data_IF_007483136118
#
_entry.id   IF_007483136118
#
_cell.length_a   1.000
_cell.length_b   1.000
_cell.length_c   1.000
_cell.angle_alpha   90.00
_cell.angle_beta   90.00
_cell.angle_gamma   90.00
#
_symmetry.space_group_name_H-M   'P 1'
#
loop_
_entity.id
_entity.type
_entity.pdbx_description
1 polymer ?
#
# COMPACT_ATOMS: atom_id res chain seq x y z
N UNK A 1 9.61 8.84 55.47
CA UNK A 1 8.19 8.06 54.92
C UNK A 1 7.51 8.13 53.73
N UNK A 2 8.03 7.61 52.73
CA UNK A 2 6.57 7.94 51.60
C UNK A 2 5.42 7.19 51.79
N UNK A 3 4.26 8.07 52.10
CA UNK A 3 2.74 7.15 52.54
C UNK A 3 2.07 7.36 51.12
N UNK A 4 1.58 6.52 50.35
CA UNK A 4 0.96 6.01 49.69
C UNK A 4 0.33 7.64 49.37
N UNK A 5 0.09 8.05 48.00
CA UNK A 5 -0.14 9.83 47.56
C UNK A 5 -1.69 9.15 46.61
N UNK A 6 -2.63 9.51 46.68
CA UNK A 6 -3.90 9.92 45.16
C UNK A 6 -3.17 11.19 44.31
N UNK A 7 -2.61 11.17 43.40
CA UNK A 7 -2.79 12.36 42.11
C UNK A 7 -3.76 11.90 41.17
N UNK A 8 -4.49 12.84 40.94
CA UNK A 8 -5.64 12.84 39.71
C UNK A 8 -6.54 11.56 40.36
N UNK A 9 -7.04 11.08 41.16
CA UNK A 9 -7.47 9.91 41.08
C UNK A 9 -6.69 8.80 41.11
N UNK A 10 -5.83 8.57 40.80
CA UNK A 10 -4.94 7.40 40.93
C UNK A 10 -3.90 7.58 42.08
N UNK A 11 -3.87 6.26 42.76
CA UNK A 11 -3.30 5.95 43.91
C UNK A 11 -2.16 5.36 43.43
N UNK A 12 -0.76 6.07 44.17
CA UNK A 12 0.30 5.63 43.98
C UNK A 12 0.69 5.35 45.49
N UNK A 13 0.76 3.46 45.16
CA UNK A 13 1.89 3.16 46.27
C UNK A 13 2.86 3.71 47.53
N UNK A 14 3.12 3.63 48.52
CA UNK A 14 4.11 3.83 49.44
C UNK A 14 5.24 2.53 48.96
N UNK A 15 6.57 2.97 48.97
CA UNK A 15 7.57 1.40 49.16
C UNK A 15 7.63 0.77 49.95
N UNK A 16 6.78 0.78 51.61
CA UNK A 16 6.58 -0.43 52.31
C UNK A 16 5.47 -1.20 51.58
N UNK A 17 4.55 -0.60 50.72
CA UNK A 17 3.06 -1.27 50.28
C UNK A 17 3.42 -2.24 49.22
N UNK A 18 4.75 -1.78 48.60
CA UNK A 18 5.25 -2.69 47.07
C UNK A 18 6.05 -3.43 47.60
N UNK A 19 7.50 -3.71 49.08
CA UNK A 19 7.64 -4.32 49.89
C UNK A 19 7.08 -5.40 50.22
N UNK A 20 5.83 -4.96 50.86
CA UNK A 20 4.65 -6.15 51.19
C UNK A 20 4.12 -6.97 50.29
N UNK A 21 4.50 -7.10 49.05
CA UNK A 21 3.79 -7.98 47.85
C UNK A 21 2.35 -7.30 47.49
N UNK A 22 1.74 -6.65 48.29
CA UNK A 22 0.71 -5.95 47.64
C UNK A 22 0.62 -5.47 46.34
N UNK A 23 1.71 -5.37 45.30
CA UNK A 23 1.11 -4.58 44.41
C UNK A 23 2.06 -5.66 43.54
N UNK A 24 1.04 -5.41 41.98
CA UNK A 24 1.71 -6.36 41.15
C UNK A 24 3.25 -5.75 40.67
N UNK A 25 3.84 -6.56 39.70
CA UNK A 25 5.06 -6.56 39.03
C UNK A 25 4.55 -6.61 37.33
N UNK A 26 3.95 -6.31 36.81
CA UNK A 26 3.13 -6.67 35.53
C UNK A 26 4.65 -5.87 34.22
N UNK A 27 5.09 -6.87 33.32
CA UNK A 27 5.72 -6.61 32.41
C UNK A 27 4.45 -6.79 31.42
N UNK A 28 4.36 -5.37 30.93
CA UNK A 28 3.80 -5.38 29.80
C UNK A 28 3.86 -5.51 28.40
N UNK A 29 5.03 -5.39 28.35
CA UNK A 29 5.74 -5.87 27.08
C UNK A 29 6.11 -7.02 26.61
N UNK A 30 6.14 -7.72 27.86
CA UNK A 30 5.82 -9.41 27.65
C UNK A 30 4.41 -9.30 27.02
N UNK A 31 3.41 -9.44 27.84
CA UNK A 31 2.08 -9.23 27.66
C UNK A 31 1.73 -8.93 25.86
N UNK A 32 2.65 -8.21 25.51
CA UNK A 32 1.75 -7.02 23.97
C UNK A 32 3.14 -7.73 23.35
N UNK A 33 4.25 -7.87 23.63
CA UNK A 33 5.02 -8.76 22.59
C UNK A 33 5.13 -10.20 22.31
N UNK A 34 6.27 -10.17 21.21
CA UNK A 34 6.25 -11.99 20.82
C UNK A 34 7.23 -11.85 19.95
N UNK A 35 7.98 -13.18 20.02
CA UNK A 35 9.19 -12.80 19.21
C UNK A 35 8.35 -13.33 17.84
N UNK A 36 8.17 -12.65 16.77
CA UNK A 36 7.77 -12.27 15.65
C UNK A 36 9.00 -13.41 14.44
N UNK A 37 7.87 -14.04 13.52
CA UNK A 37 8.21 -15.13 12.54
C UNK A 37 7.94 -14.22 11.24
N UNK A 38 8.86 -14.12 10.18
CA UNK A 38 8.84 -13.86 8.60
C UNK A 38 9.12 -15.29 8.03
N UNK A 39 7.95 -15.58 7.17
CA UNK A 39 8.11 -16.33 6.08
C UNK A 39 8.19 -15.83 4.92
N UNK A 40 8.59 -16.11 4.09
CA UNK A 40 8.92 -15.71 2.45
C UNK A 40 8.96 -16.94 1.62
N UNK A 41 7.75 -17.35 1.08
CA UNK A 41 7.93 -18.79 0.06
C UNK A 41 7.52 -18.55 -1.13
N UNK A 42 8.62 -19.03 -2.19
CA UNK A 42 8.12 -18.72 -3.48
C UNK A 42 8.66 -20.11 -4.70
N UNK A 43 7.42 -19.99 -5.65
CA UNK A 43 7.93 -21.35 -6.27
C UNK A 43 7.46 -20.85 -7.70
N UNK A 44 8.76 -21.02 -8.22
CA UNK A 44 8.68 -20.63 -9.67
C UNK A 44 8.82 -21.66 -10.93
N UNK A 45 8.25 -21.46 -11.81
CA UNK A 45 8.02 -22.40 -13.11
C UNK A 45 8.53 -21.48 -14.37
N UNK A 46 9.37 -21.89 -15.27
CA UNK A 46 9.83 -21.84 -16.37
C UNK A 46 9.87 -22.89 -17.54
N UNK A 47 9.56 -22.16 -18.48
CA UNK A 47 9.95 -23.06 -19.90
C UNK A 47 10.29 -22.04 -21.00
N UNK A 48 11.15 -22.41 -21.78
CA UNK A 48 12.10 -21.67 -22.91
C UNK A 48 11.74 -22.33 -23.82
N UNK A 49 11.47 -22.41 -24.86
CA UNK A 49 11.74 -22.48 -26.53
C UNK A 49 12.06 -21.73 -27.75
N UNK A 50 12.42 -22.26 -28.84
CA UNK A 50 12.85 -21.05 -29.61
C UNK A 50 11.81 -20.27 -30.10
N UNK A 51 11.06 -20.20 -29.64
CA UNK A 51 9.31 -19.49 -30.23
C UNK A 51 8.99 -18.95 -28.68
N UNK A 52 9.10 -19.62 -27.71
CA UNK A 52 8.21 -18.58 -26.52
C UNK A 52 8.91 -19.11 -25.45
N UNK A 53 8.58 -18.17 -24.50
CA UNK A 53 9.48 -18.20 -22.92
C UNK A 53 8.37 -18.09 -22.21
N UNK A 54 7.73 -18.26 -21.09
CA UNK A 54 7.02 -18.45 -20.44
C UNK A 54 7.68 -18.34 -18.50
N UNK A 55 7.36 -17.95 -17.48
CA UNK A 55 7.60 -17.40 -16.39
C UNK A 55 6.32 -17.48 -15.58
N UNK A 56 6.68 -18.64 -14.63
CA UNK A 56 5.85 -18.40 -13.67
C UNK A 56 5.89 -18.77 -12.21
N UNK A 57 5.70 -17.62 -11.38
CA UNK A 57 6.27 -17.24 -9.71
C UNK A 57 4.77 -17.42 -9.03
N UNK A 58 4.73 -17.89 -8.16
CA UNK A 58 3.29 -17.93 -6.92
C UNK A 58 4.77 -17.67 -5.87
N UNK A 59 4.17 -16.58 -4.97
CA UNK A 59 4.78 -16.42 -3.78
C UNK A 59 3.70 -15.94 -2.52
N UNK A 60 4.15 -16.27 -1.22
CA UNK A 60 3.60 -16.27 -0.39
C UNK A 60 4.40 -15.73 1.04
N UNK A 61 3.93 -14.33 1.48
CA UNK A 61 4.81 -13.87 2.48
C UNK A 61 3.72 -13.61 3.63
N UNK A 62 4.35 -14.09 5.03
CA UNK A 62 3.45 -13.95 6.42
C UNK A 62 4.73 -12.95 6.75
N UNK A 63 4.59 -12.29 7.33
CA UNK A 63 5.22 -11.16 8.25
C UNK A 63 4.41 -10.80 9.50
N UNK A 64 4.63 -11.37 11.18
CA UNK A 64 4.36 -11.04 12.16
C UNK A 64 4.97 -10.11 12.45
N UNK A 65 4.00 -9.13 13.33
CA UNK A 65 4.85 -8.22 13.99
C UNK A 65 5.24 -8.47 14.99
N UNK A 66 6.08 -7.71 15.71
CA UNK A 66 6.04 -8.13 17.29
C UNK A 66 5.58 -7.74 18.32
N UNK A 67 4.67 -6.75 17.87
CA UNK A 67 2.83 -6.48 18.88
C UNK A 67 2.03 -8.34 18.03
N UNK A 68 1.87 -8.76 19.54
CA UNK A 68 0.52 -9.63 19.27
C UNK A 68 -0.49 -9.06 18.19
N UNK A 69 -0.99 -9.94 17.44
CA UNK A 69 -2.18 -9.51 16.39
C UNK A 69 -1.69 -8.94 15.22
N UNK A 70 -0.72 -8.18 15.66
CA UNK A 70 0.07 -7.26 14.34
C UNK A 70 0.54 -8.68 13.19
N UNK A 71 0.26 -8.12 12.16
CA UNK A 71 0.62 -9.27 10.56
C UNK A 71 0.82 -8.37 9.63
N UNK A 72 0.95 -8.45 8.73
CA UNK A 72 0.77 -8.70 7.28
C UNK A 72 1.11 -9.81 6.83
N UNK A 73 0.15 -10.51 5.52
CA UNK A 73 0.57 -11.35 4.65
C UNK A 73 -0.29 -10.69 3.29
N UNK A 74 0.97 -11.27 2.32
CA UNK A 74 0.54 -11.52 0.62
C UNK A 74 0.71 -12.64 0.42
N UNK A 75 -0.27 -12.70 -0.63
CA UNK A 75 -0.23 -13.53 -1.73
C UNK A 75 0.35 -12.85 -3.65
N UNK A 76 1.00 -13.08 -3.82
CA UNK A 76 1.68 -12.74 -5.59
C UNK A 76 1.14 -13.68 -6.42
N UNK A 77 0.81 -13.75 -7.83
CA UNK A 77 1.12 -14.38 -9.28
C UNK A 77 1.35 -13.50 -9.91
N UNK A 78 3.23 -13.86 -10.16
CA UNK A 78 4.02 -13.31 -11.57
C UNK A 78 3.56 -14.06 -12.65
N UNK A 79 3.29 -13.55 -13.85
CA UNK A 79 3.46 -14.52 -15.37
C UNK A 79 4.02 -13.36 -16.22
N UNK A 80 5.16 -13.71 -16.60
CA UNK A 80 5.90 -12.91 -17.49
C UNK A 80 5.56 -14.16 -18.72
N UNK A 81 5.46 -13.44 -20.68
CA UNK A 81 5.92 -14.21 -21.31
C UNK A 81 6.25 -13.47 -22.48
N UNK A 82 6.95 -14.18 -23.30
CA UNK A 82 7.13 -13.60 -24.67
C UNK A 82 6.81 -15.09 -26.14
N UNK A 83 6.24 -14.65 -27.18
CA UNK A 83 5.96 -14.91 -28.08
C UNK A 83 6.50 -14.90 -29.56
N UNK A 84 7.45 -15.54 -30.05
CA UNK A 84 7.67 -14.99 -31.59
C UNK A 84 6.37 -15.55 -32.33
N UNK A 85 5.61 -14.60 -33.28
CA UNK A 85 4.21 -15.20 -33.54
C UNK A 85 5.20 -15.41 -35.05
N UNK A 86 6.30 -14.52 -35.70
CA UNK A 86 7.37 -14.59 -36.54
C UNK A 86 8.15 -14.40 -36.45
N UNK A 87 9.06 -14.53 -37.38
CA UNK A 87 10.70 -14.10 -36.99
C UNK A 87 11.09 -12.78 -36.98
N UNK A 88 10.05 -12.28 -37.20
CA UNK A 88 10.10 -10.25 -36.97
C UNK A 88 9.20 -10.13 -36.34
N UNK A 89 8.51 -10.73 -35.93
CA UNK A 89 7.05 -10.03 -34.71
C UNK A 89 7.13 -10.97 -33.52
N UNK A 90 7.38 -9.97 -31.76
CA UNK A 90 7.38 -10.78 -31.01
C UNK A 90 5.78 -10.26 -30.24
N UNK A 91 5.44 -11.05 -29.22
CA UNK A 91 4.31 -10.64 -28.36
C UNK A 91 5.51 -10.78 -26.67
N UNK A 92 4.89 -9.79 -25.97
CA UNK A 92 5.13 -9.60 -24.50
C UNK A 92 4.32 -9.75 -23.32
N UNK A 93 4.09 -10.18 -22.67
CA UNK A 93 3.28 -9.74 -21.35
C UNK A 93 4.02 -9.58 -20.16
N UNK A 94 4.12 -9.15 -19.16
CA UNK A 94 4.61 -9.44 -18.10
C UNK A 94 3.25 -8.90 -17.25
N UNK A 95 2.66 -9.85 -16.12
CA UNK A 95 1.80 -9.54 -15.33
C UNK A 95 1.95 -9.67 -13.84
N UNK A 96 1.35 -8.85 -12.49
CA UNK A 96 1.25 -9.14 -11.67
C UNK A 96 -0.14 -9.32 -10.87
N UNK A 97 -0.43 -9.62 -10.04
CA UNK A 97 -1.41 -10.16 -9.34
C UNK A 97 -1.38 -10.22 -7.93
N UNK A 98 -1.29 -9.11 -6.78
CA UNK A 98 -1.49 -9.46 -5.82
C UNK A 98 -2.69 -8.91 -4.91
N UNK A 99 -2.62 -9.56 -3.52
CA UNK A 99 -3.73 -9.69 -2.77
C UNK A 99 -2.75 -9.62 -1.40
N UNK A 100 -3.47 -8.50 -0.91
CA UNK A 100 -2.78 -8.45 0.53
C UNK A 100 -3.57 -8.10 2.23
N UNK A 101 -3.49 -8.75 3.41
CA UNK A 101 -3.73 -8.34 4.20
C UNK A 101 -3.01 -7.97 5.62
N UNK A 102 -3.77 -6.49 6.14
CA UNK A 102 -2.60 -6.30 6.97
C UNK A 102 -3.55 -6.08 8.54
N UNK A 103 -3.02 -6.22 9.77
CA UNK A 103 -3.58 -5.90 10.70
C UNK A 103 -2.92 -5.02 11.53
N UNK A 104 -3.23 -4.32 12.30
CA UNK A 104 -2.51 -3.44 13.01
C UNK A 104 -2.89 -3.28 14.35
N UNK A 105 -1.82 -3.77 15.34
CA UNK A 105 -2.57 -3.44 16.80
C UNK A 105 -1.56 -2.13 17.60
N UNK A 106 -1.92 -1.30 17.63
CA UNK A 106 -1.55 -0.07 17.95
C UNK A 106 -1.28 0.03 19.57
N UNK A 107 -0.84 -1.15 20.52
CA UNK A 107 -0.87 -0.81 22.08
C UNK A 107 0.12 -0.13 21.89
N UNK A 108 0.09 0.87 23.57
CA UNK A 108 1.07 1.56 23.91
C UNK A 108 1.33 1.16 25.27
N UNK A 109 2.40 -0.23 25.69
CA UNK A 109 2.38 -0.89 26.69
C UNK A 109 3.10 0.12 27.52
N UNK A 110 4.04 1.15 26.86
CA UNK A 110 5.49 2.03 27.63
C UNK A 110 4.48 2.94 28.69
N UNK A 111 3.30 3.54 28.55
CA UNK A 111 2.68 4.14 29.47
C UNK A 111 2.05 3.48 30.76
N UNK A 112 2.25 2.56 30.52
CA UNK A 112 0.98 1.54 31.79
C UNK A 112 1.96 1.71 32.80
N UNK A 113 1.50 1.70 33.91
CA UNK A 113 2.16 1.32 35.10
C UNK A 113 2.51 0.07 35.61
N UNK A 114 3.54 -0.53 35.87
CA UNK A 114 4.05 -1.60 36.33
C UNK A 114 3.24 -2.29 37.57
N UNK A 115 2.81 -1.16 38.51
CA UNK A 115 2.36 -1.68 39.61
C UNK A 115 1.51 -2.04 40.08
N UNK A 116 0.29 -2.29 38.62
CA UNK A 116 -1.04 -2.10 38.42
C UNK A 116 -1.65 -3.58 37.52
N UNK A 117 -2.31 -4.30 38.27
CA UNK A 117 -2.40 -5.73 37.86
C UNK A 117 -2.74 -5.82 36.44
N UNK A 118 -2.97 -7.09 35.66
CA UNK A 118 -3.56 -7.22 34.45
C UNK A 118 -5.16 -7.10 34.39
N UNK A 119 -6.05 -8.28 35.96
CA UNK A 119 -7.11 -8.23 36.19
C UNK A 119 -7.13 -8.15 37.65
N UNK A 120 -8.63 -7.87 37.40
CA UNK A 120 -9.14 -7.08 38.80
C UNK A 120 -10.02 -8.39 39.47
N UNK A 121 -10.07 -8.46 40.59
CA UNK A 121 -10.05 -9.51 41.38
C UNK A 121 -11.68 -10.73 41.02
N UNK A 122 -12.39 -9.71 40.14
CA UNK A 122 -13.86 -10.32 39.37
C UNK A 122 -13.63 -11.30 38.41
N UNK A 123 -11.78 -10.66 37.38
CA UNK A 123 -11.32 -11.49 37.19
C UNK A 123 -11.83 -10.14 34.67
N UNK A 124 -11.72 -9.49 34.88
CA UNK A 124 -12.05 -8.30 34.21
C UNK A 124 -10.61 -7.72 34.27
N UNK A 125 -10.47 -6.84 32.98
CA UNK A 125 -9.07 -5.94 32.53
C UNK A 125 -9.58 -4.69 34.19
N UNK A 126 -8.11 -4.99 34.49
CA UNK A 126 -7.77 -3.76 35.82
C UNK A 126 -8.11 -2.65 34.64
N UNK A 127 -8.92 -1.61 35.38
CA UNK A 127 -8.52 -0.26 35.30
C UNK A 127 -8.82 0.72 36.19
N UNK A 128 -8.19 1.89 36.56
CA UNK A 128 -7.38 2.48 37.57
C UNK A 128 -8.49 3.61 37.64
N UNK A 129 -9.43 3.89 36.92
CA UNK A 129 -10.32 5.35 36.67
C UNK A 129 -11.38 4.49 35.77
N UNK A 130 -12.56 5.10 36.04
CA UNK A 130 -13.84 5.45 34.75
C UNK A 130 -12.69 5.94 33.66
N UNK A 131 -11.61 6.26 33.40
CA UNK A 131 -11.33 7.37 32.52
C UNK A 131 -9.43 6.48 32.22
N UNK A 132 -9.81 5.28 32.61
CA UNK A 132 -8.21 4.63 32.30
C UNK A 132 -8.12 4.18 31.19
N UNK A 133 -8.53 4.59 29.83
CA UNK A 133 -8.40 4.11 28.40
C UNK A 133 -7.30 3.34 27.74
N UNK A 134 -5.81 3.49 29.21
CA UNK A 134 -4.69 3.15 28.45
C UNK A 134 -4.33 1.47 28.99
N UNK A 135 -5.33 0.29 28.82
CA UNK A 135 -5.09 -0.79 28.98
C UNK A 135 -4.43 -1.47 27.90
N UNK A 136 -3.58 -1.63 27.67
CA UNK A 136 -2.52 -2.14 26.49
C UNK A 136 -3.53 -3.53 25.78
N UNK A 137 -4.34 -4.47 26.51
CA UNK A 137 -4.69 -5.79 26.02
C UNK A 137 -6.51 -5.05 25.95
N UNK A 138 -7.02 -4.16 26.58
CA UNK A 138 -8.31 -3.97 26.18
C UNK A 138 -8.30 -2.84 24.85
N UNK A 139 -7.16 -2.45 24.64
CA UNK A 139 -6.68 -1.57 23.41
C UNK A 139 -7.05 -2.75 22.11
N UNK A 140 -6.10 -3.99 22.07
CA UNK A 140 -5.66 -5.17 21.50
C UNK A 140 -7.14 -5.61 21.02
N UNK A 141 -8.31 -5.98 22.34
CA UNK A 141 -8.77 -6.67 22.04
C UNK A 141 -10.02 -6.28 21.35
N UNK A 142 -10.25 -4.70 21.05
CA UNK A 142 -11.21 -3.82 21.21
C UNK A 142 -10.89 -2.66 20.39
N UNK A 143 -10.01 -2.55 19.58
CA UNK A 143 -9.13 -1.77 18.47
C UNK A 143 -9.51 -2.36 16.96
N UNK A 144 -9.90 -2.57 16.00
CA UNK A 144 -9.97 -3.10 14.83
C UNK A 144 -8.96 -1.93 13.78
N UNK A 145 -7.90 -2.30 13.09
CA UNK A 145 -7.39 -1.36 12.05
C UNK A 145 -7.09 -2.62 10.85
N UNK A 146 -7.84 -3.09 10.09
CA UNK A 146 -7.71 -3.90 9.11
C UNK A 146 -7.45 -3.16 8.09
N UNK A 147 -6.30 -3.79 7.18
CA UNK A 147 -6.39 -3.27 5.39
C UNK A 147 -6.25 -4.34 4.76
N UNK A 148 -7.15 -4.23 3.51
CA UNK A 148 -7.50 -5.33 2.58
C UNK A 148 -6.98 -4.48 1.24
N UNK A 149 -5.84 -5.24 0.36
CA UNK A 149 -5.73 -4.44 -0.86
C UNK A 149 -5.71 -5.92 -2.30
N UNK A 150 -5.52 -5.28 -3.18
CA UNK A 150 -6.00 -5.90 -4.60
C UNK A 150 -5.13 -5.62 -5.40
N UNK A 151 -4.07 -5.76 -5.91
CA UNK A 151 -2.94 -5.15 -7.02
C UNK A 151 -3.10 -5.57 -8.59
N UNK A 152 -3.50 -5.47 -9.72
CA UNK A 152 -3.01 -5.87 -10.84
C UNK A 152 -2.02 -4.91 -11.84
N UNK A 153 -1.35 -5.71 -12.10
CA UNK A 153 0.05 -4.67 -12.60
C UNK A 153 0.15 -5.77 -14.05
N UNK A 154 -0.33 -4.94 -14.98
CA UNK A 154 -0.48 -6.24 -16.47
C UNK A 154 -0.06 -5.13 -17.63
N UNK A 155 1.25 -5.73 -18.36
CA UNK A 155 1.59 -5.48 -19.18
C UNK A 155 1.91 -5.62 -20.75
N UNK A 156 1.47 -5.50 -21.98
CA UNK A 156 1.50 -6.00 -23.05
C UNK A 156 2.05 -5.45 -24.12
N UNK A 157 2.89 -6.15 -24.58
CA UNK A 157 3.40 -5.74 -26.14
C UNK A 157 3.72 -6.15 -27.15
N UNK A 158 4.07 -5.18 -28.15
CA UNK A 158 4.15 -6.02 -29.48
C UNK A 158 5.14 -4.92 -30.17
N UNK A 159 6.11 -5.75 -30.47
CA UNK A 159 7.45 -5.54 -31.24
C UNK A 159 7.16 -6.41 -32.72
N UNK A 160 7.37 -5.32 -33.71
CA UNK A 160 7.51 -5.82 -35.13
C UNK A 160 8.97 -4.99 -35.99
N UNK A 161 9.86 -6.23 -36.23
CA UNK A 161 11.03 -5.81 -37.46
C UNK A 161 10.25 -5.60 -38.61
N UNK A 162 9.66 -4.24 -38.76
CA UNK A 162 9.06 -4.19 -40.76
C UNK A 162 9.94 -4.73 -42.00
N UNK A 163 11.12 -4.24 -41.39
CA UNK A 163 12.34 -4.71 -42.14
C UNK A 163 14.00 -4.43 -41.62
N UNK A 164 14.85 -4.86 -42.19
CA UNK A 164 16.15 -4.97 -40.64
C UNK A 164 16.28 -3.49 -40.90
N UNK A 165 16.61 -3.39 -39.53
CA UNK A 165 16.91 -1.75 -38.87
C UNK A 165 15.40 -1.32 -38.14
N UNK A 166 14.14 -1.35 -38.97
CA UNK A 166 13.13 -0.40 -38.61
C UNK A 166 12.22 -1.09 -37.77
N UNK A 167 12.19 -0.98 -36.23
CA UNK A 167 10.97 -1.67 -35.76
C UNK A 167 10.07 -0.48 -34.72
N UNK A 168 8.84 -1.50 -35.27
CA UNK A 168 7.86 -0.80 -34.65
C UNK A 168 7.95 -1.07 -32.86
N UNK A 169 7.86 -0.50 -31.82
CA UNK A 169 7.10 -1.29 -30.69
C UNK A 169 5.47 -0.82 -29.84
N UNK A 170 4.67 -1.14 -29.69
CA UNK A 170 3.67 -0.86 -29.18
C UNK A 170 3.77 -1.55 -27.56
N UNK A 171 3.12 -0.67 -26.75
CA UNK A 171 2.86 -1.08 -25.39
C UNK A 171 1.93 -0.49 -24.64
N UNK A 172 0.92 -1.42 -23.73
CA UNK A 172 -0.26 -1.17 -23.20
C UNK A 172 0.21 -1.51 -21.91
N UNK A 173 -0.03 -0.90 -20.38
CA UNK A 173 0.44 -0.65 -19.35
C UNK A 173 -1.06 -0.71 -18.39
N UNK A 174 -1.53 -1.46 -17.73
CA UNK A 174 -2.77 -1.18 -16.84
C UNK A 174 -1.99 -1.28 -15.13
N UNK A 175 -2.29 -0.60 -14.42
CA UNK A 175 -2.00 -0.97 -13.22
C UNK A 175 -3.67 -0.38 -12.32
N UNK A 176 -3.90 -1.41 -11.53
CA UNK A 176 -5.33 -1.49 -10.83
C UNK A 176 -4.44 -1.61 -9.32
N UNK A 177 -5.32 -0.49 -8.67
CA UNK A 177 -5.19 -0.70 -7.44
C UNK A 177 -6.69 -0.99 -6.42
N UNK A 178 -6.85 -1.10 -5.18
CA UNK A 178 -7.92 -1.35 -4.30
C UNK A 178 -7.83 -1.58 -3.57
N UNK A 179 -7.71 -0.53 -2.22
CA UNK A 179 -7.76 -1.20 -0.89
C UNK A 179 -9.00 -0.75 -0.05
N UNK A 180 -9.29 -1.72 1.16
CA UNK A 180 -10.74 -1.32 2.06
C UNK A 180 -9.53 -0.89 3.14
N UNK A 181 -9.66 -0.55 4.03
CA UNK A 181 -9.58 0.23 5.53
C UNK A 181 -10.62 0.15 6.37
N UNK A 182 -10.52 -0.89 7.18
CA UNK A 182 -11.27 -0.48 8.76
C UNK A 182 -10.98 -0.64 9.79
N UNK A 183 -11.45 0.28 10.54
CA UNK A 183 -10.92 0.75 11.69
C UNK A 183 -11.89 1.07 12.93
N UNK A 184 -12.20 0.34 13.66
CA UNK A 184 -12.98 -0.01 14.92
C UNK A 184 -12.50 0.54 16.31
N UNK A 185 -12.61 1.67 16.87
CA UNK A 185 -12.15 1.92 18.30
C UNK A 185 -14.06 1.61 19.27
N UNK A 186 -13.31 0.90 20.12
CA UNK A 186 -14.46 0.60 20.93
C UNK A 186 -14.57 1.92 21.96
N UNK A 187 -15.66 2.15 22.70
CA UNK A 187 -15.81 3.21 23.77
C UNK A 187 -15.05 3.01 25.15
N UNK A 188 -14.33 1.67 25.13
CA UNK A 188 -13.32 1.62 26.43
C UNK A 188 -11.80 2.07 25.42
N UNK A 189 -11.67 2.08 24.53
CA UNK A 189 -10.13 2.00 24.39
C UNK A 189 -9.45 3.76 23.85
N UNK A 190 -10.59 4.42 24.21
CA UNK A 190 -9.40 5.84 24.36
C UNK A 190 -10.70 6.93 24.93
N UNK A 191 -10.02 8.41 25.61
CA UNK A 191 -11.24 9.36 25.91
C UNK A 191 -11.99 9.52 24.63
N UNK A 192 -11.80 10.04 23.43
CA UNK A 192 -12.58 10.29 22.35
C UNK A 192 -13.28 8.98 21.58
N UNK A 193 -13.19 8.18 21.69
CA UNK A 193 -13.45 6.93 21.68
C UNK A 193 -15.19 6.44 22.56
N UNK A 194 -14.85 6.96 23.89
CA UNK A 194 -15.91 6.74 24.87
C UNK A 194 -16.90 8.16 24.85
N UNK A 195 -16.43 9.18 24.86
CA UNK A 195 -17.24 10.73 24.48
C UNK A 195 -17.95 10.47 23.08
N UNK A 196 -17.98 9.54 22.51
CA UNK A 196 -18.21 9.42 20.83
C UNK A 196 -19.16 8.16 20.63
N UNK A 197 -19.09 7.11 22.04
CA UNK A 197 -19.86 6.06 22.25
C UNK A 197 -19.33 5.08 21.24
N UNK A 198 -17.70 4.98 20.84
CA UNK A 198 -17.07 4.19 19.90
C UNK A 198 -17.19 4.92 18.35
N UNK A 199 -16.24 5.16 17.33
CA UNK A 199 -15.57 5.16 16.23
C UNK A 199 -15.63 4.77 15.50
N UNK A 200 -15.91 4.00 14.47
CA UNK A 200 -15.73 3.02 13.38
C UNK A 200 -15.59 4.08 11.93
N UNK A 201 -14.55 3.73 11.10
CA UNK A 201 -14.16 4.28 9.97
C UNK A 201 -13.97 3.11 9.16
N UNK A 202 -13.80 3.31 7.70
CA UNK A 202 -14.40 2.95 6.52
C UNK A 202 -13.61 3.21 5.15
N UNK A 203 -12.51 3.30 4.99
CA UNK A 203 -11.93 3.80 3.81
C UNK A 203 -11.64 3.61 2.64
N UNK A 204 -12.36 3.14 1.42
CA UNK A 204 -11.85 2.83 0.40
C UNK A 204 -11.30 3.32 -0.44
N UNK A 205 -10.19 2.96 -1.09
CA UNK A 205 -9.36 3.57 -2.45
C UNK A 205 -9.27 2.53 -3.16
N UNK A 206 -9.13 3.77 -4.42
CA UNK A 206 -9.36 2.84 -5.84
C UNK A 206 -8.27 3.52 -6.76
N UNK A 207 -7.44 3.00 -7.46
CA UNK A 207 -6.10 4.14 -8.42
C UNK A 207 -6.47 2.96 -9.44
N UNK A 208 -6.85 3.67 -10.71
CA UNK A 208 -6.30 3.26 -12.14
C UNK A 208 -5.45 4.05 -12.76
N UNK A 209 -4.27 3.19 -13.70
CA UNK A 209 -3.22 3.69 -14.53
C UNK A 209 -3.44 2.86 -15.57
N UNK A 210 -3.34 3.87 -16.75
CA UNK A 210 -3.34 3.34 -18.36
C UNK A 210 -2.57 4.01 -18.65
N UNK A 211 -1.22 3.84 -19.34
CA UNK A 211 -0.21 4.09 -20.37
C UNK A 211 -0.03 3.49 -21.68
N UNK A 212 -0.54 4.05 -22.50
CA UNK A 212 -0.32 3.24 -24.23
C UNK A 212 0.64 3.96 -24.55
N UNK A 213 1.62 3.23 -24.97
CA UNK A 213 3.13 3.64 -25.74
C UNK A 213 3.33 3.15 -27.17
N UNK A 214 3.67 3.90 -27.92
CA UNK A 214 4.25 3.19 -29.07
C UNK A 214 5.27 4.52 -29.33
N UNK A 215 6.75 3.44 -30.22
CA UNK A 215 7.68 4.02 -31.00
C UNK A 215 8.02 3.70 -32.14
N UNK A 216 8.48 4.27 -32.64
CA UNK A 216 9.64 3.51 -34.10
C UNK A 216 11.09 3.78 -33.96
N UNK A 217 11.51 2.87 -34.10
CA UNK A 217 13.19 2.86 -33.80
C UNK A 217 13.80 2.42 -34.92
N UNK A 218 15.18 3.35 -35.80
CA UNK A 218 15.23 3.00 -37.17
C UNK A 218 17.37 3.02 -36.73
N UNK A 219 17.64 1.91 -37.20
CA UNK A 219 19.30 1.83 -36.64
C UNK A 219 20.05 1.19 -37.82
N UNK A 220 21.15 2.09 -38.48
CA UNK A 220 21.36 1.91 -39.61
C UNK A 220 23.14 2.20 -39.74
N UNK A 221 24.18 1.31 -39.97
CA UNK A 221 25.10 2.11 -40.52
C UNK A 221 25.15 1.77 -41.65
N UNK A 222 25.76 3.19 -42.18
CA UNK A 222 26.01 3.46 -43.81
C UNK A 222 27.51 3.70 -44.12
N UNK A 223 28.42 3.20 -45.15
CA UNK A 223 29.71 3.13 -45.15
C UNK A 223 30.87 2.68 -44.30
N UNK A 224 30.50 1.80 -43.64
CA UNK A 224 30.94 1.40 -42.29
C UNK A 224 31.46 2.44 -41.65
N UNK A 225 30.69 3.87 -41.37
CA UNK A 225 31.80 4.86 -40.67
C UNK A 225 30.44 5.15 -40.09
N UNK A 226 29.29 5.60 -40.56
CA UNK A 226 28.33 6.31 -39.94
C UNK A 226 26.80 5.85 -39.37
N UNK A 227 27.02 5.41 -38.19
CA UNK A 227 25.92 5.03 -37.23
C UNK A 227 25.08 6.12 -36.78
N UNK A 228 23.79 5.42 -37.63
CA UNK A 228 22.60 6.74 -37.14
C UNK A 228 21.73 5.12 -36.70
N UNK A 229 21.15 5.99 -35.42
CA UNK A 229 20.00 5.28 -34.89
C UNK A 229 18.86 6.77 -34.66
N UNK A 230 17.24 6.52 -34.65
CA UNK A 230 16.03 7.92 -34.87
C UNK A 230 15.39 6.85 -34.25
N UNK A 231 15.00 7.26 -33.29
CA UNK A 231 13.32 6.92 -32.80
C UNK A 231 12.84 8.02 -32.57
N UNK A 232 11.49 7.44 -32.74
CA UNK A 232 9.95 8.58 -32.80
C UNK A 232 9.21 7.89 -32.03
N UNK A 233 8.33 8.57 -31.26
CA UNK A 233 7.11 8.27 -30.28
C UNK A 233 6.30 8.73 -29.55
N UNK A 234 5.05 7.94 -29.21
CA UNK A 234 4.03 9.18 -28.84
C UNK A 234 3.54 8.18 -27.08
N UNK A 235 3.37 8.91 -26.69
CA UNK A 235 2.69 8.49 -25.12
C UNK A 235 1.20 8.82 -24.36
N UNK A 236 0.40 8.09 -24.31
CA UNK A 236 -0.72 7.87 -23.90
C UNK A 236 -0.91 7.87 -22.49
N UNK A 237 -1.13 8.46 -20.92
CA UNK A 237 -0.79 8.06 -19.60
C UNK A 237 -2.04 9.06 -19.42
N UNK A 238 -3.13 7.93 -18.53
CA UNK A 238 -4.06 8.35 -18.26
C UNK A 238 -4.14 7.87 -16.27
N UNK A 239 -4.65 8.40 -15.86
CA UNK A 239 -4.48 8.33 -14.01
C UNK A 239 -5.91 8.82 -13.46
N UNK A 240 -6.06 7.75 -12.63
CA UNK A 240 -7.64 8.06 -11.60
C UNK A 240 -7.30 7.89 -10.75
N UNK A 241 -7.49 8.54 -9.74
CA UNK A 241 -7.83 7.97 -7.85
C UNK A 241 -9.20 8.60 -7.61
N UNK A 242 -9.92 7.55 -6.76
CA UNK A 242 -10.86 8.10 -5.89
C UNK A 242 -10.64 7.05 -4.39
N UNK A 243 -11.43 7.97 -3.60
CA UNK A 243 -11.23 7.84 -1.90
C UNK A 243 -12.97 7.78 -1.51
N UNK A 244 -13.37 7.16 -0.94
CA UNK A 244 -14.37 7.58 -0.27
C UNK A 244 -14.43 6.70 1.56
N UNK A 245 -14.01 7.83 2.14
CA UNK A 245 -14.12 7.95 3.69
C UNK A 245 -15.50 7.70 4.17
N UNK A 246 -15.70 7.22 5.02
CA UNK A 246 -16.76 6.84 5.88
C UNK A 246 -16.37 6.81 7.63
N UNK A 247 -16.98 7.77 8.58
CA UNK A 247 -16.80 7.58 9.88
C UNK A 247 -18.21 8.17 10.23
N UNK A 248 -18.65 6.71 11.01
CA UNK A 248 -19.38 6.40 11.91
C UNK A 248 -19.65 6.84 13.37
N UNK A 249 -20.12 7.55 14.56
CA UNK A 249 -20.04 7.92 15.91
C UNK A 249 -21.24 7.38 16.74
N UNK A 250 -21.51 7.12 17.81
CA UNK A 250 -22.45 7.20 18.58
C UNK A 250 -23.71 5.74 18.16
N UNK A 251 -22.46 4.66 18.68
CA UNK A 251 -23.10 3.43 18.70
C UNK A 251 -23.90 2.88 19.88
N UNK A 252 -25.25 2.38 20.03
CA UNK A 252 -25.41 1.78 21.14
C UNK A 252 -24.94 0.89 21.85
N UNK A 253 -23.93 0.17 20.88
CA UNK A 253 -23.14 -0.82 21.98
C UNK A 253 -21.83 -1.19 20.71
N UNK A 254 -20.80 -1.90 21.64
CA UNK A 254 -19.56 -2.04 20.42
C UNK A 254 -20.02 -3.37 19.74
N UNK A 255 -20.69 -4.24 20.19
CA UNK A 255 -20.84 -5.13 19.80
C UNK A 255 -20.53 -5.57 17.81
N UNK A 256 -21.06 -4.69 17.38
CA UNK A 256 -21.20 -5.17 15.78
C UNK A 256 -20.06 -4.20 15.54
N UNK A 257 -19.30 -3.36 15.80
CA UNK A 257 -18.25 -2.51 15.23
C UNK A 257 -18.19 -2.09 14.17
N UNK A 258 -17.62 -2.04 13.25
CA UNK A 258 -17.19 -1.13 11.78
C UNK A 258 -18.50 -2.17 10.49
N UNK A 259 -18.72 -3.67 11.28
CA UNK A 259 -19.77 -4.36 9.88
C UNK A 259 -21.30 -3.69 10.03
N UNK A 260 -21.76 -2.52 10.86
CA UNK A 260 -22.69 -2.13 10.41
C UNK A 260 -22.12 -0.43 10.52
N UNK A 261 -21.77 0.19 10.22
CA UNK A 261 -22.11 1.83 9.98
C UNK A 261 -23.25 2.29 10.60
N UNK A 262 -24.44 1.81 9.53
CA UNK A 262 -25.81 2.10 10.21
C UNK A 262 -26.24 2.12 11.56
N UNK A 263 -25.71 1.51 12.19
CA UNK A 263 -26.23 1.26 13.57
C UNK A 263 -25.54 2.94 14.36
N UNK A 264 -24.51 3.62 14.01
CA UNK A 264 -24.29 4.66 14.34
C UNK A 264 -25.48 5.88 14.20
N UNK A 265 -25.12 7.36 14.56
CA UNK A 265 -25.81 8.32 14.71
C UNK A 265 -25.78 8.77 13.72
N UNK A 266 -27.17 8.54 12.69
CA UNK A 266 -26.76 9.46 11.52
C UNK A 266 -26.24 10.61 11.12
N UNK A 267 -27.04 11.31 12.17
CA UNK A 267 -26.45 13.08 12.80
C UNK A 267 -24.74 13.25 12.69
N UNK A 268 -24.38 12.46 13.07
CA UNK A 268 -23.29 12.58 13.63
C UNK A 268 -22.18 12.07 12.35
N UNK A 269 -22.75 11.19 11.30
CA UNK A 269 -21.57 10.20 10.59
C UNK A 269 -21.24 11.64 9.48
N UNK A 270 -20.17 11.44 9.26
CA UNK A 270 -18.97 12.02 8.00
C UNK A 270 -18.57 11.31 6.91
N UNK A 271 -19.15 11.45 5.58
CA UNK A 271 -18.71 10.94 4.59
C UNK A 271 -17.94 11.66 4.26
N UNK A 272 -16.63 11.36 3.34
CA UNK A 272 -15.58 12.37 2.51
C UNK A 272 -15.28 11.73 1.28
N UNK A 273 -15.39 11.64 0.34
CA UNK A 273 -15.43 11.51 -1.17
C UNK A 273 -14.19 12.41 -2.17
N UNK A 274 -13.23 11.40 -2.35
CA UNK A 274 -12.27 12.48 -3.51
C UNK A 274 -12.29 11.74 -4.78
N UNK A 275 -12.49 12.60 -5.67
CA UNK A 275 -11.99 12.24 -7.31
C UNK A 275 -11.29 13.02 -8.19
N UNK A 276 -10.10 12.17 -8.53
CA UNK A 276 -9.52 12.97 -9.68
C UNK A 276 -8.64 12.20 -10.71
N UNK A 277 -8.69 12.64 -11.73
CA UNK A 277 -8.38 12.40 -12.59
C UNK A 277 -6.87 13.21 -13.41
N UNK A 278 -6.06 12.38 -14.23
CA UNK A 278 -5.13 13.59 -15.10
C UNK A 278 -5.53 12.57 -16.25
N UNK A 279 -4.37 13.21 -17.32
CA UNK A 279 -3.93 12.77 -18.77
C UNK A 279 -3.10 13.34 -19.07
N UNK A 280 -2.24 13.25 -19.75
CA UNK A 280 -0.99 13.29 -20.55
C UNK A 280 -0.60 12.72 -21.83
N UNK A 281 -0.61 13.26 -22.68
CA UNK A 281 -0.28 12.97 -24.20
C UNK A 281 1.17 13.60 -24.71
N UNK A 282 2.09 12.24 -24.62
CA UNK A 282 3.70 13.14 -25.06
C UNK A 282 3.73 12.94 -26.50
N UNK A 283 4.86 13.33 -27.57
CA UNK A 283 5.15 13.17 -28.20
C UNK A 283 6.76 12.79 -27.92
N UNK A 284 7.69 12.44 -28.36
CA UNK A 284 9.06 12.40 -28.20
C UNK A 284 9.65 11.63 -29.72
N UNK A 285 11.17 12.19 -29.37
CA UNK A 285 12.36 11.91 -30.43
C UNK A 285 13.79 12.01 -30.37
N UNK A 286 14.30 11.12 -30.51
CA UNK A 286 15.65 11.14 -29.89
C UNK A 286 16.68 10.98 -31.63
N UNK A 287 17.75 11.44 -31.79
CA UNK A 287 18.80 11.23 -32.91
C UNK A 287 19.97 11.04 -32.17
N UNK A 288 20.46 9.79 -32.58
CA UNK A 288 21.93 9.54 -32.38
C UNK A 288 22.62 9.39 -33.75
N UNK A 289 23.39 10.23 -33.55
CA UNK A 289 24.36 9.97 -34.70
C UNK A 289 26.22 9.39 -34.60
N UNK A 290 26.57 8.85 -34.76
CA UNK A 290 28.52 8.27 -34.26
C UNK A 290 28.81 8.15 -36.00
N UNK A 291 30.02 9.26 -36.44
CA UNK A 291 30.83 9.10 -37.29
C UNK A 291 32.17 8.74 -37.05
N UNK A 292 33.02 7.39 -37.46
CA UNK A 292 34.08 7.00 -37.82
C UNK A 292 34.14 6.23 -36.20
N UNK A 293 33.05 5.92 -35.02
CA UNK A 293 33.34 5.60 -34.02
C UNK A 293 34.02 6.77 -32.78
N UNK A 294 33.97 8.02 -33.36
CA UNK A 294 34.95 8.89 -32.63
C UNK A 294 33.83 10.34 -32.04
N UNK A 295 33.06 10.34 -33.19
CA UNK A 295 32.39 11.55 -33.26
C UNK A 295 30.46 11.16 -32.61
N UNK A 296 30.06 11.60 -31.66
CA UNK A 296 29.41 10.86 -30.93
C UNK A 296 27.99 12.72 -31.06
N UNK A 297 27.02 12.67 -31.72
CA UNK A 297 26.03 13.96 -31.52
C UNK A 297 24.60 13.30 -31.04
N UNK A 298 24.00 13.81 -30.31
CA UNK A 298 22.75 13.10 -29.42
C UNK A 298 21.80 14.35 -29.38
N UNK A 299 20.97 14.17 -29.97
CA UNK A 299 19.33 15.10 -30.08
C UNK A 299 18.19 14.72 -29.40
N UNK A 300 17.58 15.43 -28.40
CA UNK A 300 16.47 14.85 -28.41
C UNK A 300 15.17 16.11 -27.99
N UNK A 301 13.99 15.66 -28.29
CA UNK A 301 12.99 16.35 -28.04
C UNK A 301 11.49 15.71 -27.88
N UNK A 302 10.96 16.41 -26.73
CA UNK A 302 9.33 15.86 -25.95
C UNK A 302 8.94 16.98 -26.61
N UNK A 303 7.73 16.57 -26.40
CA UNK A 303 6.30 17.92 -25.82
C UNK A 303 5.32 17.10 -25.22
N UNK A 304 4.88 17.67 -24.37
CA UNK A 304 4.01 17.11 -23.13
C UNK A 304 2.69 17.84 -22.86
N UNK A 305 1.64 17.41 -23.11
CA UNK A 305 0.59 18.01 -23.05
C UNK A 305 -0.58 17.49 -22.37
N UNK A 306 -0.77 18.41 -20.95
CA UNK A 306 -1.34 17.63 -19.63
C UNK A 306 -2.58 18.31 -19.26
N UNK A 307 -3.71 17.55 -19.03
CA UNK A 307 -4.86 18.03 -18.62
C UNK A 307 -4.95 18.70 -17.46
N UNK A 308 -3.77 18.73 -16.62
CA UNK A 308 -3.64 19.36 -14.88
C UNK A 308 -3.36 20.81 -15.80
N UNK A 309 -3.07 21.22 -16.43
CA UNK A 309 -2.77 22.85 -16.98
C UNK A 309 -3.99 23.75 -17.74
N UNK A 310 -4.12 24.79 -17.80
CA UNK A 310 -5.39 25.98 -17.99
C UNK A 310 -5.56 25.76 -19.71
N UNK A 311 -6.41 25.86 -20.22
CA UNK A 311 -6.79 26.38 -21.61
C UNK A 311 -5.95 26.01 -22.40
N UNK A 312 -4.93 27.22 -22.00
CA UNK A 312 -4.09 27.47 -23.40
C UNK A 312 -2.60 27.63 -23.34
N UNK A 313 -2.71 26.67 -21.98
CA UNK A 313 -0.98 26.47 -21.89
C UNK A 313 -0.81 24.69 -21.33
N UNK A 314 -1.36 23.94 -22.06
CA UNK A 314 -1.07 22.49 -21.99
C UNK A 314 -0.08 22.01 -22.36
N UNK A 315 0.67 22.35 -23.49
CA UNK A 315 1.87 21.55 -23.66
C UNK A 315 3.06 22.51 -23.22
N UNK A 316 3.77 21.53 -22.83
CA UNK A 316 5.63 21.75 -22.58
C UNK A 316 7.04 21.21 -23.43
N UNK A 317 7.32 22.11 -23.95
CA UNK A 317 8.91 21.41 -24.83
C UNK A 317 9.66 21.10 -24.12
N UNK A 318 10.47 20.29 -24.35
CA UNK A 318 11.39 19.70 -23.53
C UNK A 318 12.56 19.12 -24.39
N UNK A 319 13.48 20.50 -24.87
CA UNK A 319 15.17 19.57 -26.01
C UNK A 319 15.76 19.01 -24.72
#
# INVERSE_FOLDING_TARGET
LYTGQYNNGTYYPSLIEIQQGKWSNTDWADLCMRTAVVNNTTATLSHSTDKAAINLSLNYFDDEGVYKKDNFRKGNVTLNGSYKLAKNFTLQTSNILSIHKRHVNNTLEYGRNPLWPVYDEDGNYFVASETDFGHPLIISDNVKNETQGRDLISSLAAEWEIVEGLKIRTQLNYNYSTSVQDVYNASNTSQEAHDMNGIAQMNNTLSQDVLSETYVTFQRTFADRHNLSVMAGHSFDYNMGRTLGTTAYDFVNDALGNENMGAGNPQKNVINNTYQNSKLLSFYGRLNYVLDDKYLFTFTMRADGSSKFGKNNKWGYFP
#
